data_IF_444399938065
#
_entry.id   IF_444399938065
#
_cell.length_a   1.000
_cell.length_b   1.000
_cell.length_c   1.000
_cell.angle_alpha   90.00
_cell.angle_beta   90.00
_cell.angle_gamma   90.00
#
_symmetry.space_group_name_H-M   'P 1'
#
loop_
_entity.id
_entity.type
_entity.pdbx_description
1 polymer ?
#
# COMPACT_ATOMS: atom_id res chain seq x y z
N UNK A 1 10.26 1.59 4.52
CA UNK A 1 10.23 1.60 5.82
C UNK A 1 9.43 -0.33 6.10
N UNK A 2 10.12 -1.39 6.32
CA UNK A 2 9.25 -2.56 6.50
C UNK A 2 8.50 -2.51 7.57
N UNK A 3 7.54 -3.14 7.79
CA UNK A 3 6.18 -2.84 9.13
C UNK A 3 6.58 -4.88 9.41
N UNK A 4 7.21 -5.63 8.91
CA UNK A 4 7.70 -6.83 9.16
C UNK A 4 9.18 -6.95 8.79
N UNK A 5 9.66 -7.42 10.09
CA UNK A 5 11.06 -8.17 9.63
C UNK A 5 11.45 -8.94 8.85
N UNK A 6 12.42 -9.12 7.97
CA UNK A 6 12.80 -10.61 7.29
C UNK A 6 12.87 -11.74 7.97
N UNK A 7 13.61 -11.68 9.33
CA UNK A 7 13.72 -12.46 10.16
C UNK A 7 12.49 -13.22 10.68
N UNK A 8 11.65 -12.15 11.00
CA UNK A 8 10.28 -12.83 11.51
C UNK A 8 9.63 -13.60 10.34
N UNK A 9 9.49 -12.86 9.21
CA UNK A 9 9.15 -13.95 8.14
C UNK A 9 9.11 -15.22 8.01
N UNK A 10 10.72 -15.48 7.95
CA UNK A 10 11.54 -16.71 7.60
C UNK A 10 11.44 -17.48 9.10
N UNK A 11 10.69 -17.24 9.90
CA UNK A 11 10.77 -17.67 11.50
C UNK A 11 9.27 -18.18 11.74
N UNK A 12 8.39 -17.62 10.61
CA UNK A 12 6.94 -17.74 10.62
C UNK A 12 6.55 -18.79 9.24
N UNK A 13 7.57 -18.89 8.20
CA UNK A 13 8.09 -19.51 7.06
C UNK A 13 8.49 -21.24 7.62
N UNK A 14 9.38 -21.29 8.75
CA UNK A 14 10.21 -21.87 8.83
C UNK A 14 11.52 -22.62 7.59
N UNK A 15 11.71 -21.05 7.45
CA UNK A 15 12.94 -21.36 6.21
C UNK A 15 14.46 -20.95 6.90
N UNK A 16 15.18 -21.56 6.82
CA UNK A 16 16.38 -21.70 7.58
C UNK A 16 17.54 -20.95 6.35
N UNK A 17 18.73 -20.50 6.52
CA UNK A 17 19.18 -19.65 5.71
C UNK A 17 19.23 -18.71 4.52
N UNK A 18 19.60 -18.17 3.65
CA UNK A 18 19.40 -16.66 2.88
C UNK A 18 19.18 -17.03 1.86
N UNK A 19 19.10 -18.30 0.71
CA UNK A 19 19.07 -18.47 -0.23
C UNK A 19 17.48 -17.82 -1.13
N UNK A 20 16.33 -17.84 -0.32
CA UNK A 20 15.05 -17.75 -0.21
C UNK A 20 15.53 -15.80 0.20
N UNK A 21 15.85 -14.92 0.47
CA UNK A 21 15.72 -13.81 1.70
C UNK A 21 15.48 -12.97 -0.28
N UNK A 22 16.06 -12.80 -0.90
CA UNK A 22 15.00 -11.77 -1.62
C UNK A 22 13.83 -12.35 -2.02
N UNK A 23 13.43 -13.41 -2.50
CA UNK A 23 12.40 -13.64 -2.47
C UNK A 23 11.27 -12.87 -1.89
N UNK A 24 11.54 -13.93 -0.69
CA UNK A 24 10.73 -13.31 0.76
C UNK A 24 10.66 -12.04 1.25
N UNK A 25 11.61 -11.44 1.01
CA UNK A 25 11.05 -9.80 0.84
C UNK A 25 10.32 -9.08 0.06
N UNK A 26 10.46 -9.89 -1.58
CA UNK A 26 9.35 -9.32 -2.30
C UNK A 26 8.12 -10.05 -1.69
N UNK A 27 7.75 -11.09 -1.35
CA UNK A 27 6.61 -11.54 -0.82
C UNK A 27 6.16 -10.58 0.55
N UNK A 28 7.05 -9.67 1.26
CA UNK A 28 6.84 -9.29 2.54
C UNK A 28 6.10 -7.59 2.34
N UNK A 29 7.02 -7.10 0.74
CA UNK A 29 6.75 -6.27 0.55
C UNK A 29 5.32 -6.29 -0.62
N UNK A 30 5.17 -7.21 -0.77
CA UNK A 30 3.64 -7.36 -1.66
C UNK A 30 2.67 -7.65 -0.46
N UNK A 31 2.57 -7.98 0.29
CA UNK A 31 1.69 -8.34 1.50
C UNK A 31 1.48 -7.14 2.25
N UNK A 32 2.64 -6.49 2.58
CA UNK A 32 2.60 -4.94 3.08
C UNK A 32 1.72 -4.29 2.23
N UNK A 33 1.87 -3.83 1.44
CA UNK A 33 0.74 -3.07 0.57
C UNK A 33 -0.62 -3.39 0.17
N UNK A 34 -0.56 -4.89 -0.10
CA UNK A 34 -2.00 -5.41 -0.27
C UNK A 34 -2.62 -4.88 1.05
N UNK A 35 -2.07 -5.03 2.48
CA UNK A 35 -2.79 -4.98 3.94
C UNK A 35 -3.43 -3.26 3.90
N UNK A 36 -2.10 -2.62 3.04
CA UNK A 36 -2.25 -1.27 3.14
C UNK A 36 -3.48 -0.51 2.43
N UNK A 37 -3.30 -1.17 1.44
CA UNK A 37 -4.47 -0.79 0.45
C UNK A 37 -5.87 -1.61 0.88
N UNK A 38 -6.17 -2.60 1.48
CA UNK A 38 -7.26 -2.93 2.17
C UNK A 38 -7.65 -2.45 3.29
N UNK A 39 -6.82 -1.70 4.26
CA UNK A 39 -7.42 -0.71 5.40
C UNK A 39 -7.27 0.44 4.41
N UNK A 40 -7.54 1.38 3.20
CA UNK A 40 -7.33 2.32 2.95
C UNK A 40 -6.74 3.16 3.48
N UNK A 41 -5.89 3.07 4.61
CA UNK A 41 -5.27 4.10 5.41
C UNK A 41 -3.57 3.92 5.27
N UNK A 42 -2.43 4.97 6.00
CA UNK A 42 -1.13 4.87 6.06
C UNK A 42 -1.01 3.97 6.86
N UNK A 43 -0.21 3.19 7.29
CA UNK A 43 0.81 2.33 8.22
C UNK A 43 1.62 2.42 8.94
N UNK A 44 2.21 2.79 9.76
CA UNK A 44 3.81 3.28 10.48
C UNK A 44 4.09 3.04 11.38
N UNK A 45 5.34 2.60 11.63
CA UNK A 45 6.41 1.46 12.00
C UNK A 45 6.30 1.77 13.28
N UNK A 46 6.02 3.24 13.76
CA UNK A 46 6.11 3.73 14.80
C UNK A 46 5.44 5.20 14.75
N UNK A 47 5.11 6.06 16.26
CA UNK A 47 4.16 7.22 16.68
C UNK A 47 4.89 7.81 15.82
N UNK A 48 6.48 8.34 15.82
CA UNK A 48 7.19 9.25 15.20
C UNK A 48 7.72 9.11 13.88
N UNK A 49 7.19 8.24 13.12
CA UNK A 49 7.18 8.02 11.95
C UNK A 49 5.65 8.56 11.13
N UNK A 50 4.64 8.17 12.16
CA UNK A 50 3.28 8.97 11.52
C UNK A 50 3.32 10.01 11.58
N UNK A 51 3.89 10.85 12.95
CA UNK A 51 4.21 12.26 13.06
C UNK A 51 5.01 13.32 12.38
N UNK A 52 5.66 12.42 11.80
CA UNK A 52 6.83 13.11 10.80
C UNK A 52 6.16 13.39 9.26
N UNK A 53 5.34 11.93 9.29
CA UNK A 53 4.22 12.31 7.92
C UNK A 53 3.52 12.94 8.03
N UNK A 54 2.86 13.18 8.74
CA UNK A 54 1.12 13.94 9.77
C UNK A 54 2.02 15.31 9.44
N UNK A 55 3.43 15.24 9.89
CA UNK A 55 3.72 16.86 9.64
C UNK A 55 3.97 17.70 8.01
N UNK A 56 4.25 16.38 7.26
CA UNK A 56 5.07 16.89 5.71
C UNK A 56 3.49 17.02 4.89
N UNK A 57 2.61 16.67 5.58
CA UNK A 57 1.51 16.20 4.61
C UNK A 57 0.81 17.38 4.35
N UNK A 58 0.97 18.46 4.75
CA UNK A 58 0.10 19.73 4.58
C UNK A 58 1.13 20.30 3.15
N UNK A 59 2.40 20.13 3.42
CA UNK A 59 3.78 20.98 2.56
C UNK A 59 3.13 20.34 0.78
N UNK A 60 3.27 18.54 1.42
CA UNK A 60 2.48 17.64 -0.16
C UNK A 60 1.65 17.76 -0.69
N UNK A 61 0.23 18.43 -0.10
CA UNK A 61 -0.92 18.60 -0.82
C UNK A 61 -0.44 20.15 -1.46
N UNK A 62 0.22 21.06 -1.02
CA UNK A 62 0.14 22.30 -1.21
C UNK A 62 0.70 22.18 -2.85
N UNK A 63 2.23 21.20 -2.84
CA UNK A 63 2.82 20.91 -3.69
C UNK A 63 2.14 20.74 -5.30
N UNK A 64 1.00 19.61 -4.58
CA UNK A 64 0.04 19.09 -5.25
C UNK A 64 -0.75 19.72 -6.04
N UNK A 65 -1.16 20.68 -5.75
CA UNK A 65 -1.81 22.10 -5.55
C UNK A 65 -1.46 22.54 -7.08
N UNK A 66 0.07 23.34 -6.53
CA UNK A 66 0.46 24.16 -7.42
C UNK A 66 0.92 23.43 -8.81
N UNK A 67 1.35 22.25 -8.51
CA UNK A 67 1.54 21.21 -10.17
C UNK A 67 0.25 20.89 -10.99
N UNK A 68 -1.31 21.20 -10.05
CA UNK A 68 -2.23 21.05 -10.98
C UNK A 68 -2.64 22.44 -11.50
N UNK A 69 -2.40 23.57 -10.87
CA UNK A 69 -2.35 25.00 -11.77
C UNK A 69 -1.18 25.10 -12.38
N UNK A 70 0.23 24.54 -12.33
CA UNK A 70 0.81 24.74 -13.67
C UNK A 70 0.70 23.50 -14.72
N UNK A 71 -0.29 22.27 -14.52
CA UNK A 71 -0.30 21.68 -15.37
C UNK A 71 -1.71 22.11 -16.06
N UNK A 72 -2.24 23.06 -15.32
CA UNK A 72 -3.52 23.67 -16.21
C UNK A 72 -3.55 24.47 -17.26
N UNK A 73 -2.52 25.35 -16.57
CA UNK A 73 -2.21 26.32 -17.68
C UNK A 73 -0.96 25.98 -18.85
N UNK A 74 -0.54 24.96 -18.73
CA UNK A 74 0.12 23.92 -19.47
C UNK A 74 -0.68 23.50 -20.75
N UNK A 75 -1.85 22.60 -20.34
CA UNK A 75 -3.01 22.45 -21.10
C UNK A 75 -3.55 23.28 -21.85
N UNK A 76 -3.96 24.43 -20.88
CA UNK A 76 -4.61 25.46 -22.02
C UNK A 76 -4.33 26.02 -23.30
N UNK A 77 -2.58 26.24 -23.35
CA UNK A 77 -1.81 26.37 -24.69
C UNK A 77 -1.92 25.79 -25.30
N UNK A 78 -2.56 24.08 -25.66
CA UNK A 78 -2.44 23.56 -26.22
C UNK A 78 -3.54 23.69 -27.31
N UNK A 79 -3.41 23.72 -28.22
CA UNK A 79 -4.14 23.72 -29.69
C UNK A 79 -5.88 22.90 -29.79
N UNK A 80 -4.71 21.32 -30.22
CA UNK A 80 -6.24 20.58 -30.32
C UNK A 80 -6.60 19.85 -29.09
N UNK A 81 -8.39 20.33 -29.18
CA UNK A 81 -9.07 20.00 -28.18
C UNK A 81 -8.88 18.39 -27.26
N UNK A 82 -8.50 17.25 -28.20
CA UNK A 82 -8.33 15.99 -27.50
C UNK A 82 -7.02 16.36 -26.60
N UNK A 83 -5.98 16.39 -27.16
CA UNK A 83 -4.77 16.57 -26.30
C UNK A 83 -5.08 17.44 -25.05
N UNK A 84 -5.46 18.24 -25.14
CA UNK A 84 -5.92 19.60 -24.08
C UNK A 84 -7.36 19.10 -23.21
N UNK A 85 -7.92 18.19 -23.38
CA UNK A 85 -8.95 17.63 -22.65
C UNK A 85 -8.40 16.13 -22.17
N UNK A 86 -7.56 15.69 -22.32
CA UNK A 86 -6.35 14.69 -21.96
C UNK A 86 -5.16 14.80 -20.82
N UNK A 87 -4.86 16.22 -21.44
CA UNK A 87 -4.24 17.09 -19.81
C UNK A 87 -4.54 17.36 -18.67
N UNK A 88 -5.81 18.13 -19.05
CA UNK A 88 -6.78 18.62 -17.61
C UNK A 88 -7.08 17.32 -17.29
N UNK A 89 -7.38 16.15 -17.85
CA UNK A 89 -7.73 14.95 -16.74
C UNK A 89 -6.30 14.57 -16.53
N UNK A 90 -5.62 14.29 -16.87
CA UNK A 90 -4.62 13.83 -16.42
C UNK A 90 -3.69 14.56 -14.84
N UNK A 91 -3.82 16.20 -14.80
CA UNK A 91 -4.07 16.67 -14.02
C UNK A 91 -4.70 16.75 -12.79
N UNK A 92 -6.01 16.57 -12.84
CA UNK A 92 -7.12 16.49 -12.27
C UNK A 92 -6.57 15.11 -11.53
N UNK A 93 -6.76 14.07 -12.03
CA UNK A 93 -6.55 12.87 -11.41
C UNK A 93 -5.12 12.15 -10.76
N UNK A 94 -4.17 13.65 -10.86
CA UNK A 94 -2.90 13.57 -10.24
C UNK A 94 -3.25 13.95 -8.75
N UNK A 95 -3.48 15.42 -8.99
CA UNK A 95 -4.74 15.77 -7.48
C UNK A 95 -5.40 15.09 -6.82
N UNK A 96 -6.13 14.49 -7.52
CA UNK A 96 -6.67 13.34 -6.65
C UNK A 96 -6.27 12.37 -5.87
N UNK A 97 -5.17 11.91 -6.70
CA UNK A 97 -4.51 11.19 -6.01
C UNK A 97 -3.78 11.18 -4.24
N UNK A 98 -3.34 12.89 -4.94
CA UNK A 98 -2.36 13.70 -3.57
C UNK A 98 -3.63 13.76 -2.59
N UNK A 99 -4.80 14.31 -2.87
CA UNK A 99 -5.96 14.48 -1.82
C UNK A 99 -5.91 12.78 -0.98
N UNK A 100 -6.41 11.52 -1.99
CA UNK A 100 -6.51 10.44 -1.12
C UNK A 100 -4.88 10.00 -0.21
N UNK A 101 -4.03 10.20 -0.75
CA UNK A 101 -2.19 10.53 -0.10
C UNK A 101 -2.44 11.23 1.23
N UNK A 102 -3.06 12.32 0.98
CA UNK A 102 -3.36 13.01 2.26
C UNK A 102 -4.23 12.63 3.28
N UNK A 103 -5.19 12.48 3.04
CA UNK A 103 -6.72 11.55 4.04
C UNK A 103 -5.55 10.47 4.57
N UNK A 104 -5.37 9.78 3.83
CA UNK A 104 -4.33 8.24 4.34
C UNK A 104 -3.72 8.14 5.39
N UNK A 105 -2.72 9.81 4.95
CA UNK A 105 -1.76 10.00 6.45
C UNK A 105 -2.73 10.43 7.28
N UNK A 106 -3.74 11.53 7.71
CA UNK A 106 -4.39 11.42 8.80
C UNK A 106 -5.01 10.13 9.59
N UNK A 107 -5.34 9.71 8.35
CA UNK A 107 -6.48 8.92 8.65
C UNK A 107 -5.31 7.31 9.34
N UNK A 108 -3.86 7.90 9.50
CA UNK A 108 -2.68 6.75 9.76
C UNK A 108 -3.03 6.04 10.72
N UNK A 109 -2.41 4.80 10.97
CA UNK A 109 -1.80 4.37 12.25
C UNK A 109 -0.45 3.83 12.78
N UNK A 110 -0.17 3.08 13.75
CA UNK A 110 1.39 2.32 13.93
C UNK A 110 0.73 1.48 14.00
N UNK A 111 1.56 0.38 13.11
CA UNK A 111 1.49 -1.20 13.46
C UNK A 111 1.42 -1.16 14.64
N UNK A 112 0.35 -2.38 14.55
CA UNK A 112 0.04 -3.41 15.87
C UNK A 112 0.08 -5.37 15.37
N UNK A 113 0.28 -5.90 16.39
CA UNK A 113 0.60 -7.07 16.28
C UNK A 113 -0.80 -7.72 15.33
N UNK A 114 -1.86 -7.65 15.23
CA UNK A 114 -2.74 -8.15 14.53
C UNK A 114 -3.01 -7.65 13.44
N UNK A 115 -2.25 -6.49 12.69
CA UNK A 115 -1.48 -5.66 11.62
C UNK A 115 -0.38 -6.56 10.83
N UNK A 116 0.68 -6.93 11.97
CA UNK A 116 1.53 -7.75 11.71
C UNK A 116 1.14 -9.09 11.49
N UNK A 117 0.58 -9.78 12.02
CA UNK A 117 -0.11 -11.27 11.64
C UNK A 117 -0.57 -12.01 9.99
N UNK A 118 -1.48 -10.47 10.17
CA UNK A 118 -2.21 -10.54 8.49
C UNK A 118 -1.16 -10.88 7.43
N UNK A 119 -0.23 -9.52 7.67
CA UNK A 119 1.04 -9.33 6.50
C UNK A 119 1.86 -11.16 6.71
N UNK A 120 2.09 -11.43 7.44
CA UNK A 120 2.91 -12.96 7.98
C UNK A 120 1.48 -13.91 7.48
N UNK A 121 0.38 -13.45 7.66
CA UNK A 121 -0.15 -15.11 7.12
C UNK A 121 -0.49 -14.94 5.20
N UNK A 122 -0.45 -13.80 4.81
CA UNK A 122 -0.35 -13.28 3.22
C UNK A 122 0.93 -13.41 2.94
N UNK A 123 2.23 -13.09 3.63
CA UNK A 123 3.46 -13.95 2.97
C UNK A 123 3.43 -15.50 2.90
N UNK A 124 3.12 -15.89 3.60
CA UNK A 124 2.69 -17.93 4.24
C UNK A 124 1.94 -18.45 2.83
N UNK A 125 0.99 -17.66 2.76
CA UNK A 125 0.27 -17.97 1.44
C UNK A 125 0.92 -17.51 -0.05
N UNK A 126 1.58 -16.45 -0.24
CA UNK A 126 2.05 -16.51 -1.20
C UNK A 126 3.63 -17.26 -1.53
N UNK A 127 4.00 -17.57 -0.16
CA UNK A 127 5.30 -18.79 -0.60
C UNK A 127 5.06 -19.69 -0.42
N UNK A 128 3.84 -20.05 -0.27
CA UNK A 128 3.31 -22.24 -0.59
C UNK A 128 2.73 -22.23 -1.94
N UNK A 129 1.96 -20.60 -2.14
CA UNK A 129 1.10 -21.10 -3.30
C UNK A 129 1.86 -19.83 -4.73
N UNK A 130 2.98 -20.89 -5.08
CA UNK A 130 3.91 -20.01 -6.25
C UNK A 130 3.01 -19.66 -7.76
N UNK A 131 1.65 -20.55 -7.62
CA UNK A 131 0.97 -20.53 -9.22
C UNK A 131 -0.23 -20.24 -9.06
N UNK A 132 -0.84 -19.57 -9.70
CA UNK A 132 -2.14 -19.02 -10.21
C UNK A 132 -3.17 -20.48 -9.83
N UNK A 133 -3.04 -20.85 -10.07
CA UNK A 133 -4.09 -22.57 -9.98
C UNK A 133 -3.60 -23.51 -9.72
N UNK A 134 -3.95 -24.26 -8.22
CA UNK A 134 -3.77 -25.51 -7.88
C UNK A 134 -4.77 -26.58 -8.73
N UNK A 135 -3.61 -27.59 -9.83
CA UNK A 135 -4.10 -28.21 -10.47
C UNK A 135 -4.86 -29.77 -9.73
N UNK A 136 -6.17 -29.86 -9.43
CA UNK A 136 -6.62 -31.52 -8.55
C UNK A 136 -6.69 -31.56 -7.24
N UNK A 137 -6.93 -30.05 -6.65
CA UNK A 137 -7.32 -30.45 -5.06
C UNK A 137 -8.26 -29.31 -5.15
N UNK A 138 -9.76 -29.74 -4.27
CA UNK A 138 -10.51 -28.41 -4.16
C UNK A 138 -9.55 -27.52 -2.76
N UNK A 139 -9.98 -25.97 -3.39
CA UNK A 139 -9.44 -25.18 -3.00
C UNK A 139 -10.61 -24.87 -2.20
N UNK A 140 -10.61 -24.67 -0.71
CA UNK A 140 -11.33 -24.26 0.47
C UNK A 140 -10.88 -22.84 0.50
N UNK A 141 -11.50 -21.69 0.51
CA UNK A 141 -11.07 -20.61 0.83
C UNK A 141 -11.21 -20.74 2.64
N UNK A 142 -10.33 -20.23 3.05
CA UNK A 142 -9.70 -20.36 4.52
C UNK A 142 -10.82 -18.96 4.93
N UNK A 143 -11.95 -19.24 5.73
CA UNK A 143 -12.64 -18.27 6.31
C UNK A 143 -12.04 -17.93 7.19
N UNK A 144 -11.93 -16.18 7.15
CA UNK A 144 -11.15 -15.17 7.89
C UNK A 144 -9.45 -15.56 8.35
N UNK A 145 -8.80 -15.82 7.09
CA UNK A 145 -7.74 -15.12 6.75
C UNK A 145 -7.07 -13.33 7.18
N UNK A 146 -6.16 -13.17 6.41
CA UNK A 146 -5.79 -11.98 7.20
C UNK A 146 -7.02 -11.08 6.53
N UNK A 147 -7.88 -10.90 6.00
CA UNK A 147 -8.66 -9.90 5.84
C UNK A 147 -9.70 -9.63 6.99
N UNK A 148 -10.04 -10.95 8.09
CA UNK A 148 -10.67 -10.72 9.32
C UNK A 148 -9.97 -9.94 9.83
N UNK A 149 -7.97 -9.74 10.30
CA UNK A 149 -7.54 -9.43 10.98
C UNK A 149 -7.44 -8.08 10.97
N UNK A 150 -7.32 -7.41 9.43
CA UNK A 150 -7.85 -6.15 9.19
C UNK A 150 -8.95 -5.22 9.05
N UNK A 151 -9.86 -6.47 9.48
CA UNK A 151 -11.51 -5.84 9.07
C UNK A 151 -11.42 -4.70 10.24
N UNK A 152 -11.04 -4.18 11.75
CA UNK A 152 -11.25 -3.34 12.29
C UNK A 152 -10.19 -1.88 11.91
N UNK A 153 -9.63 -2.25 11.24
CA UNK A 153 -8.76 -1.29 10.92
C UNK A 153 -9.13 -0.23 9.45
N UNK A 154 -10.41 -0.90 8.83
CA UNK A 154 -10.29 -0.62 7.59
C UNK A 154 -10.99 0.61 7.98
N UNK A 155 -10.91 1.77 6.39
CA UNK A 155 -11.54 3.44 6.71
C UNK A 155 -12.80 2.97 5.82
N UNK A 156 -14.05 3.34 5.90
CA UNK A 156 -15.53 3.05 4.54
C UNK A 156 -15.37 4.96 4.21
#
# INVERSE_FOLDING_TARGET
MSLVALADAKLHLRVDGSDEDALIGLYINAAEHAAIKAMDRGVYADNTALQTAMAAAPAALAAATAAKEAAVTAAEALTDPDEKAAALKAAENAYMRALVAYRQVFDGIVVNDQIRAAVLLTVGHLYANREDAVVGASVSALPNGADYLLQPFKVY
#
